data_IF_811573087349
#
_entry.id   IF_811573087349
#
_cell.length_a   1.000
_cell.length_b   1.000
_cell.length_c   1.000
_cell.angle_alpha   90.00
_cell.angle_beta   90.00
_cell.angle_gamma   90.00
#
_symmetry.space_group_name_H-M   'P 1'
#
loop_
_entity.id
_entity.type
_entity.pdbx_description
1 polymer ?
#
# COMPACT_ATOMS: atom_id res chain seq x y z
N UNK A 1 -2.69 5.54 -32.91
CA UNK A 1 -2.58 4.15 -32.46
C UNK A 1 -3.46 4.54 -31.16
N UNK A 2 -4.64 2.96 -31.22
CA UNK A 2 -5.84 3.09 -30.35
C UNK A 2 -5.93 2.43 -29.32
N UNK A 3 -5.54 3.54 -28.36
CA UNK A 3 -5.59 2.88 -26.67
C UNK A 3 -7.42 2.97 -26.12
N UNK A 4 -8.17 2.05 -26.17
CA UNK A 4 -9.20 1.87 -25.54
C UNK A 4 -9.06 2.59 -24.02
N UNK A 5 -10.34 3.19 -23.46
CA UNK A 5 -10.36 3.53 -22.17
C UNK A 5 -9.54 2.82 -20.69
N UNK A 6 -8.92 3.36 -20.10
CA UNK A 6 -8.02 2.53 -19.18
C UNK A 6 -9.40 1.58 -18.49
N UNK A 7 -8.64 0.05 -18.08
CA UNK A 7 -9.59 -0.67 -17.81
C UNK A 7 -9.79 -0.79 -16.52
N UNK A 8 -8.96 0.17 -15.59
CA UNK A 8 -9.05 0.38 -14.25
C UNK A 8 -7.88 -0.62 -13.15
N UNK A 9 -7.48 -0.82 -13.93
CA UNK A 9 -6.26 -1.64 -13.41
C UNK A 9 -5.07 -0.39 -12.74
N UNK A 10 -4.50 -1.10 -11.86
CA UNK A 10 -3.50 -0.38 -11.08
C UNK A 10 -2.05 -0.49 -12.13
N UNK A 11 -1.36 0.18 -12.10
CA UNK A 11 -0.39 0.27 -12.72
C UNK A 11 1.14 0.81 -12.20
N UNK A 12 2.30 0.31 -12.07
CA UNK A 12 3.55 0.70 -11.80
C UNK A 12 4.31 0.30 -12.93
N UNK A 13 5.34 1.86 -12.86
CA UNK A 13 6.13 2.35 -13.92
C UNK A 13 7.19 2.62 -13.45
N UNK A 14 8.19 1.76 -13.35
CA UNK A 14 9.98 2.55 -13.08
C UNK A 14 10.64 2.96 -14.70
N UNK A 15 10.63 4.04 -14.74
CA UNK A 15 11.38 4.54 -16.18
C UNK A 15 12.29 3.66 -16.35
N UNK A 16 12.65 3.29 -17.81
CA UNK A 16 13.61 2.32 -18.23
C UNK A 16 13.44 0.66 -18.03
N UNK A 17 12.16 0.85 -17.31
CA UNK A 17 11.93 -0.71 -16.84
C UNK A 17 10.44 -1.36 -17.71
N UNK A 18 9.94 -2.08 -18.21
CA UNK A 18 8.55 -2.94 -18.01
C UNK A 18 7.14 -2.62 -17.05
N UNK A 19 6.44 -2.18 -17.67
CA UNK A 19 5.17 -1.64 -17.05
C UNK A 19 4.79 -2.75 -16.05
N UNK A 20 4.64 -3.20 -15.15
CA UNK A 20 4.30 -3.97 -14.29
C UNK A 20 2.21 -3.66 -14.32
N UNK A 21 1.52 -4.39 -15.07
CA UNK A 21 -0.13 -4.37 -14.89
C UNK A 21 -0.41 -5.23 -13.30
N UNK A 22 -0.93 -4.60 -12.84
CA UNK A 22 -1.44 -5.47 -11.82
C UNK A 22 -2.89 -5.51 -12.10
N UNK A 23 -2.97 -7.22 -11.30
CA UNK A 23 -4.79 -7.70 -11.55
C UNK A 23 -5.50 -6.77 -10.76
N UNK A 24 -5.25 -5.73 -9.73
CA UNK A 24 -6.19 -4.73 -8.55
C UNK A 24 -6.50 -3.58 -9.52
N UNK A 25 -7.61 -2.74 -9.07
CA UNK A 25 -8.48 -2.19 -9.66
C UNK A 25 -8.44 -1.01 -8.22
N UNK A 26 -8.20 0.19 -8.34
CA UNK A 26 -8.79 1.22 -8.06
C UNK A 26 -10.08 2.28 -8.11
N UNK A 27 -10.65 2.79 -7.36
CA UNK A 27 -11.42 3.57 -7.25
C UNK A 27 -11.04 5.11 -7.30
N UNK A 28 -9.64 5.16 -6.75
CA UNK A 28 -9.58 6.45 -6.82
C UNK A 28 -7.66 6.14 -7.12
N UNK A 29 -7.22 7.36 -6.87
CA UNK A 29 -6.11 7.31 -6.91
C UNK A 29 -4.67 6.85 -6.01
N UNK A 30 -4.10 5.96 -6.46
CA UNK A 30 -3.29 5.05 -5.14
C UNK A 30 -2.50 6.09 -4.80
N UNK A 31 -2.03 5.48 -3.63
CA UNK A 31 -0.05 6.03 -3.01
C UNK A 31 0.62 5.28 -3.19
N UNK A 32 1.78 5.93 -3.75
CA UNK A 32 2.78 5.08 -3.64
C UNK A 32 4.18 5.75 -2.48
N UNK A 33 4.67 4.83 -1.80
CA UNK A 33 5.50 4.96 -0.90
C UNK A 33 7.05 4.09 -1.17
N UNK A 34 7.88 5.13 -0.95
CA UNK A 34 9.16 4.81 -1.55
C UNK A 34 9.50 4.63 0.28
N UNK A 35 10.54 3.37 0.56
CA UNK A 35 11.50 3.10 1.58
C UNK A 35 12.90 4.41 1.50
N UNK A 36 12.75 5.05 2.41
CA UNK A 36 14.28 6.25 2.32
C UNK A 36 15.26 5.72 2.41
N UNK A 37 15.41 4.32 2.46
CA UNK A 37 16.89 3.87 2.33
C UNK A 37 17.28 3.20 4.12
N UNK A 38 15.97 3.28 4.87
CA UNK A 38 16.16 2.69 6.28
C UNK A 38 16.01 1.24 6.82
N UNK A 39 15.22 0.93 5.82
CA UNK A 39 14.98 -0.57 5.78
C UNK A 39 16.18 -1.37 4.57
N UNK A 40 16.78 -2.05 5.54
CA UNK A 40 17.18 -3.26 4.84
C UNK A 40 16.40 -5.09 4.60
N UNK A 41 15.70 -5.00 3.17
CA UNK A 41 15.90 -4.52 2.04
C UNK A 41 15.47 -3.64 1.71
N UNK A 42 15.49 -2.62 1.17
CA UNK A 42 14.69 -1.42 0.27
C UNK A 42 13.18 -1.89 -0.31
N UNK A 43 12.00 -1.15 -0.06
CA UNK A 43 11.02 -1.34 -0.10
C UNK A 43 10.12 -0.55 -1.10
N UNK A 44 9.29 -0.47 -2.09
CA UNK A 44 8.25 -0.25 -2.54
C UNK A 44 6.90 -0.56 -1.88
N UNK A 45 6.08 0.20 -1.66
CA UNK A 45 4.81 0.68 -0.88
C UNK A 45 3.65 0.95 -1.62
N UNK A 46 2.55 -0.01 -1.73
CA UNK A 46 1.53 0.62 -2.38
C UNK A 46 0.09 0.26 -1.74
N UNK A 47 -0.24 1.83 -1.58
CA UNK A 47 -1.82 1.07 -1.32
C UNK A 47 -3.43 1.85 -1.93
N UNK A 48 -4.26 1.43 -2.08
CA UNK A 48 -5.22 1.53 -2.98
C UNK A 48 -6.63 1.06 -2.32
N UNK A 49 -7.72 1.89 -2.67
CA UNK A 49 -8.96 1.76 -2.43
C UNK A 49 -9.64 0.76 -3.46
N UNK A 50 -10.27 -0.69 -3.58
CA UNK A 50 -11.30 -1.10 -4.32
C UNK A 50 -11.98 -0.86 -4.70
N UNK A 51 -12.73 -1.75 -5.72
CA UNK A 51 -13.91 -1.07 -6.28
C UNK A 51 -15.07 -1.96 -5.14
N UNK A 52 -15.32 -2.15 -3.98
CA UNK A 52 -15.90 -2.45 -3.04
C UNK A 52 -15.60 -1.05 -1.87
N UNK A 53 -14.57 -0.24 -2.08
CA UNK A 53 -14.14 0.85 -1.40
C UNK A 53 -13.51 0.06 -0.16
N UNK A 54 -12.49 -0.87 0.28
CA UNK A 54 -12.16 -1.68 0.85
C UNK A 54 -10.75 -0.70 0.55
N UNK A 55 -9.73 -0.36 1.43
CA UNK A 55 -8.52 -0.48 1.71
C UNK A 55 -7.33 -1.51 1.54
N UNK A 56 -6.15 -1.47 1.12
CA UNK A 56 -5.55 -2.70 0.55
C UNK A 56 -3.80 -1.80 0.46
N UNK A 57 -3.07 -2.50 0.72
CA UNK A 57 -1.91 -2.35 0.55
C UNK A 57 -1.25 -3.55 0.57
N UNK A 58 -0.17 -3.31 -0.29
CA UNK A 58 1.19 -4.45 -0.65
C UNK A 58 2.58 -3.73 -0.89
N UNK A 59 3.37 -4.23 -0.84
CA UNK A 59 4.76 -4.39 -1.05
C UNK A 59 5.78 -4.72 -2.40
N UNK A 60 6.56 -4.54 -2.20
CA UNK A 60 7.54 -4.98 -2.95
C UNK A 60 9.38 -4.55 -2.89
N UNK A 61 10.24 -5.54 -3.56
CA UNK A 61 11.84 -4.64 -3.21
C UNK A 61 11.85 -3.84 -4.51
N UNK A 62 12.27 -3.25 -4.40
CA UNK A 62 12.81 -1.98 -5.32
C UNK A 62 13.07 -3.20 -6.99
N UNK A 63 13.83 -3.91 -6.64
CA UNK A 63 14.10 -4.90 -7.90
C UNK A 63 13.43 -5.73 -8.40
N UNK A 64 12.27 -5.77 -7.63
CA UNK A 64 10.93 -6.92 -8.05
C UNK A 64 10.17 -6.56 -7.92
N UNK A 65 9.34 -5.51 -8.71
CA UNK A 65 8.58 -4.82 -8.95
C UNK A 65 6.87 -6.16 -9.42
N UNK A 66 7.49 -7.23 -10.05
CA UNK A 66 6.93 -8.44 -10.22
C UNK A 66 5.88 -9.15 -8.94
N UNK A 67 6.61 -8.57 -7.77
CA UNK A 67 5.59 -8.99 -6.28
C UNK A 67 4.51 -8.62 -5.56
N UNK A 68 4.63 -7.30 -6.53
CA UNK A 68 3.06 -6.41 -6.12
C UNK A 68 2.41 -7.21 -6.69
N UNK A 69 2.34 -7.91 -7.61
CA UNK A 69 1.04 -8.84 -8.47
C UNK A 69 0.75 -10.03 -7.69
N UNK A 70 1.66 -10.31 -6.34
CA UNK A 70 1.59 -11.78 -5.93
C UNK A 70 0.18 -11.46 -5.12
N UNK A 71 -1.08 -11.91 -4.96
CA UNK A 71 -1.68 -11.90 -3.90
C UNK A 71 -1.70 -12.37 -2.62
N UNK A 72 -0.69 -13.08 -2.05
CA UNK A 72 -0.10 -13.67 -0.72
C UNK A 72 0.30 -11.91 -0.18
N UNK A 73 1.10 -10.88 -1.10
CA UNK A 73 1.61 -9.66 -0.43
C UNK A 73 0.72 -8.98 -0.43
N UNK A 74 -0.81 -8.80 -0.53
CA UNK A 74 -1.82 -8.11 -0.66
C UNK A 74 -2.23 -8.42 0.68
N UNK A 75 -2.49 -6.91 1.52
CA UNK A 75 -3.27 -6.79 2.76
C UNK A 75 -4.23 -5.87 3.25
N UNK A 76 -5.62 -6.66 3.53
CA UNK A 76 -6.57 -6.01 3.22
C UNK A 76 -6.55 -5.03 4.93
N UNK A 77 -6.61 -3.59 5.14
CA UNK A 77 -6.44 -2.72 5.99
C UNK A 77 -7.42 -2.99 6.77
N UNK A 78 -7.58 -3.48 8.39
CA UNK A 78 -8.26 -3.98 9.25
C UNK A 78 -7.89 -2.80 10.29
N UNK A 79 -8.77 -2.23 11.19
CA UNK A 79 -8.58 -2.14 12.71
C UNK A 79 -9.63 -2.70 13.40
N UNK A 80 -9.02 -3.68 14.79
CA UNK A 80 -9.53 -4.72 15.91
C UNK A 80 -10.32 -5.32 15.23
N UNK A 81 -9.88 -6.30 13.85
CA UNK A 81 -10.81 -7.29 12.89
C UNK A 81 -11.83 -6.29 12.06
N UNK A 82 -11.65 -5.54 11.70
CA UNK A 82 -13.17 -4.67 10.99
C UNK A 82 -12.09 -4.04 9.78
N UNK A 83 -12.50 -4.31 8.51
CA UNK A 83 -11.91 -3.58 7.37
C UNK A 83 -12.71 -2.26 7.04
N UNK A 84 -11.41 -1.38 6.97
CA UNK A 84 -11.05 -0.40 6.34
C UNK A 84 -11.88 -0.34 4.99
N UNK A 85 -12.53 1.73 4.99
CA UNK A 85 -12.85 1.64 3.92
C UNK A 85 -12.75 2.73 3.74
N UNK A 86 -12.71 3.67 2.53
CA UNK A 86 -12.67 4.86 1.84
C UNK A 86 -13.12 5.19 0.35
N UNK A 87 -13.42 6.23 0.17
CA UNK A 87 -14.06 6.75 -1.29
C UNK A 87 -13.18 7.93 -1.78
N UNK A 88 -11.86 8.12 -0.95
CA UNK A 88 -10.61 9.33 -1.10
C UNK A 88 -9.84 8.47 -1.45
N UNK A 89 -8.63 9.08 -2.06
CA UNK A 89 -7.35 8.53 -1.94
C UNK A 89 -6.55 8.30 -1.01
N UNK A 90 -5.88 7.48 -0.50
CA UNK A 90 -5.00 7.14 0.83
C UNK A 90 -3.86 8.32 0.41
N UNK A 91 -3.22 8.11 1.81
CA UNK A 91 -2.06 8.46 1.65
C UNK A 91 -0.61 7.92 2.20
N UNK A 92 0.51 7.89 1.88
CA UNK A 92 1.50 7.47 2.32
C UNK A 92 3.07 8.23 3.05
N UNK A 93 3.32 7.93 3.99
CA UNK A 93 4.62 8.77 4.59
C UNK A 93 5.43 7.81 5.68
N UNK A 94 6.60 8.01 5.16
CA UNK A 94 7.96 7.56 6.72
C UNK A 94 7.61 8.39 8.07
N UNK A 95 8.25 8.10 9.14
CA UNK A 95 8.52 8.77 9.94
C UNK A 95 9.76 7.95 10.57
N UNK A 96 10.83 8.13 10.94
CA UNK A 96 11.76 7.02 11.21
C UNK A 96 11.75 5.74 10.91
N UNK A 97 11.33 4.82 11.35
CA UNK A 97 11.18 3.27 11.24
C UNK A 97 9.67 3.07 10.74
N UNK A 98 8.76 3.81 10.65
CA UNK A 98 7.35 3.50 10.37
C UNK A 98 6.93 4.00 9.23
N UNK A 99 5.83 3.04 8.28
CA UNK A 99 5.40 3.58 7.38
C UNK A 99 3.69 3.68 7.68
N UNK A 100 2.96 5.34 7.86
CA UNK A 100 1.87 5.51 8.31
C UNK A 100 0.98 5.63 7.13
N UNK A 101 0.11 4.72 7.18
CA UNK A 101 -1.02 5.28 6.47
C UNK A 101 -1.89 6.28 6.14
N UNK A 102 -2.44 6.91 6.11
CA UNK A 102 -3.76 8.27 6.27
C UNK A 102 -5.11 7.72 5.07
N UNK A 103 -6.10 8.06 5.69
CA UNK A 103 -7.28 7.64 4.51
C UNK A 103 -8.56 8.72 5.47
N UNK A 104 -9.56 9.26 4.36
CA UNK A 104 -10.56 9.82 4.89
C UNK A 104 -11.71 8.49 4.98
N UNK A 105 -12.58 8.15 6.25
CA UNK A 105 -13.68 7.62 6.74
C UNK A 105 -14.20 7.76 5.95
N UNK A 106 -15.40 6.73 6.00
CA UNK A 106 -16.60 6.45 5.28
C UNK A 106 -18.16 7.39 5.90
N UNK A 107 -17.50 7.69 7.53
CA UNK A 107 -18.27 8.00 8.44
C UNK A 107 -19.18 9.31 7.71
N UNK A 108 -20.01 10.29 8.05
CA UNK A 108 -21.01 11.24 7.97
C UNK A 108 -20.27 12.40 7.97
N UNK A 109 -18.52 12.46 8.79
CA UNK A 109 -17.79 13.32 9.24
C UNK A 109 -16.63 13.49 7.98
N UNK A 110 -16.38 12.13 7.62
CA UNK A 110 -15.30 12.08 7.06
C UNK A 110 -14.29 11.94 7.86
N UNK A 111 -13.78 11.39 8.84
CA UNK A 111 -12.74 11.29 9.57
C UNK A 111 -11.58 10.89 9.39
N UNK A 112 -10.68 11.73 9.63
CA UNK A 112 -9.22 11.40 9.42
C UNK A 112 -8.85 10.44 10.01
N UNK A 113 -8.49 9.27 9.18
CA UNK A 113 -8.38 8.08 9.52
C UNK A 113 -6.44 7.85 9.18
N UNK A 114 -5.96 7.24 10.48
CA UNK A 114 -4.42 6.85 10.09
C UNK A 114 -3.93 5.80 11.08
N UNK A 115 -2.90 5.20 10.21
CA UNK A 115 -2.49 3.67 10.60
C UNK A 115 -1.00 3.45 10.52
N UNK A 116 -0.65 2.73 11.33
CA UNK A 116 0.73 2.62 11.33
C UNK A 116 1.23 0.83 10.57
N UNK A 117 1.72 0.97 9.08
CA UNK A 117 1.67 -0.67 8.99
C UNK A 117 2.73 -1.26 8.84
N UNK A 118 2.29 -1.98 10.42
CA UNK A 118 3.26 -3.36 10.48
C UNK A 118 2.87 -4.61 9.74
N UNK A 119 4.14 -5.47 9.86
CA UNK A 119 3.65 -6.34 8.91
C UNK A 119 3.60 -6.54 7.03
N UNK A 120 3.66 -5.49 6.52
CA UNK A 120 3.96 -4.66 5.32
C UNK A 120 5.75 -5.03 5.04
N UNK A 121 6.15 -5.54 5.69
CA UNK A 121 7.45 -5.88 6.17
C UNK A 121 8.32 -4.79 5.70
N UNK A 122 7.48 -3.70 6.20
CA UNK A 122 8.39 -2.19 7.20
C UNK A 122 9.10 -3.24 8.78
N UNK A 123 10.29 -2.70 8.77
CA UNK A 123 11.09 -3.41 9.56
C UNK A 123 10.04 -3.22 11.20
N UNK A 124 9.63 -4.55 11.38
CA UNK A 124 9.66 -4.37 13.09
C UNK A 124 10.86 -4.52 13.82
N UNK A 125 10.97 -3.18 14.47
CA UNK A 125 12.23 -3.79 15.48
C UNK A 125 11.84 -4.43 15.93
N UNK A 126 12.47 -5.72 15.83
CA UNK A 126 13.18 -6.85 16.96
C UNK A 126 14.06 -5.92 18.27
N UNK A 127 13.74 -5.44 19.22
CA UNK A 127 15.03 -5.29 20.24
C UNK A 127 15.37 -6.45 19.78
N UNK A 128 17.02 -6.39 19.60
CA UNK A 128 17.84 -7.73 19.94
C UNK A 128 17.22 -8.17 21.31
N UNK A 129 16.98 -9.58 21.18
CA UNK A 129 16.11 -10.03 22.55
C UNK A 129 14.66 -10.16 22.48
N UNK A 130 14.59 -10.46 21.23
CA UNK A 130 13.47 -11.71 21.44
C UNK A 130 12.14 -12.18 22.35
N UNK A 131 11.21 -11.25 22.83
CA UNK A 131 10.27 -10.57 23.52
C UNK A 131 8.77 -10.16 22.81
N UNK A 132 7.39 -11.39 22.80
CA UNK A 132 6.81 -10.53 22.20
C UNK A 132 5.52 -9.23 23.58
N UNK A 133 5.32 -8.39 23.49
CA UNK A 133 4.05 -8.52 24.46
C UNK A 133 3.09 -9.36 24.33
#
# INVERSE_FOLDING_TARGET
>A
MGGGPPDGRLNVIVPGRKRALLPWKSITAPALGADPGMFSPNRLYLAWVDQAGYLWASYCLYDNIEELADPARRQRIETNGVAERSFTSPSLGFSGNQLFLSWAGVDKRHTVNFKVLEGVGVGGVYLTDGMPL
#
